data_IF_694882563188
#
_entry.id   IF_694882563188
#
_cell.length_a   1.000
_cell.length_b   1.000
_cell.length_c   1.000
_cell.angle_alpha   90.00
_cell.angle_beta   90.00
_cell.angle_gamma   90.00
#
_symmetry.space_group_name_H-M   'P 1'
#
loop_
_entity.id
_entity.type
_entity.pdbx_description
1 polymer ?
#
# COMPACT_ATOMS: atom_id res chain seq x y z
N UNK A 1 26.68 -2.11 -44.23
CA UNK A 1 25.31 -1.87 -43.89
C UNK A 1 25.07 -1.96 -42.93
N UNK A 2 24.83 -1.11 -41.68
CA UNK A 2 24.45 -0.64 -39.98
C UNK A 2 23.06 -1.28 -40.12
N UNK A 3 22.87 -2.47 -39.46
CA UNK A 3 21.63 -3.03 -39.02
C UNK A 3 21.87 -2.16 -37.76
N UNK A 4 20.63 -1.23 -37.85
CA UNK A 4 19.61 -0.29 -36.99
C UNK A 4 18.69 -1.37 -36.74
N UNK A 5 19.10 -2.02 -35.83
CA UNK A 5 17.58 -2.98 -35.35
C UNK A 5 16.47 -1.88 -34.66
N UNK A 6 15.63 -1.40 -34.78
CA UNK A 6 15.07 -0.77 -34.34
C UNK A 6 14.52 -2.07 -33.45
N UNK A 7 15.36 -1.42 -31.67
CA UNK A 7 14.60 -2.17 -30.24
C UNK A 7 12.86 -1.98 -30.51
N UNK A 8 12.79 -3.34 -30.52
CA UNK A 8 10.85 -3.51 -30.10
C UNK A 8 10.74 -3.20 -28.64
N UNK A 9 10.71 -1.78 -28.36
CA UNK A 9 10.53 -1.39 -27.07
C UNK A 9 9.11 -2.23 -26.17
N UNK A 10 8.17 -2.28 -26.76
CA UNK A 10 7.30 -2.72 -26.34
C UNK A 10 7.37 -4.35 -25.74
N UNK A 11 7.94 -5.05 -26.76
CA UNK A 11 8.45 -6.43 -26.72
C UNK A 11 9.41 -6.50 -25.72
N UNK A 12 10.51 -5.71 -25.38
CA UNK A 12 11.19 -5.43 -24.26
C UNK A 12 10.61 -5.40 -22.64
N UNK A 13 9.95 -4.47 -22.92
CA UNK A 13 9.12 -4.55 -21.80
C UNK A 13 8.22 -5.61 -21.04
N UNK A 14 7.42 -5.96 -22.00
CA UNK A 14 6.82 -7.22 -21.93
C UNK A 14 7.64 -8.32 -21.12
N UNK A 15 8.58 -8.40 -22.27
CA UNK A 15 10.14 -9.65 -21.63
C UNK A 15 10.11 -8.88 -20.29
N UNK A 16 10.66 -7.85 -19.72
CA UNK A 16 11.21 -7.54 -18.87
C UNK A 16 10.03 -7.71 -17.53
N UNK A 17 8.82 -7.49 -17.50
CA UNK A 17 7.42 -7.49 -16.50
C UNK A 17 7.62 -8.98 -15.94
N UNK A 18 7.65 -9.58 -17.51
CA UNK A 18 7.44 -10.97 -17.27
C UNK A 18 8.24 -11.86 -16.40
N UNK A 19 9.51 -11.27 -16.50
CA UNK A 19 10.42 -12.11 -15.75
C UNK A 19 10.05 -12.00 -14.05
N UNK A 20 8.80 -11.27 -13.26
CA UNK A 20 8.42 -10.71 -12.28
C UNK A 20 7.47 -11.41 -11.87
N UNK A 21 7.70 -12.35 -10.77
CA UNK A 21 6.07 -13.19 -9.83
C UNK A 21 5.35 -12.06 -9.30
N UNK A 22 5.90 -11.03 -8.86
CA UNK A 22 4.78 -10.13 -7.90
C UNK A 22 4.35 -9.07 -8.90
N UNK A 23 3.11 -8.60 -8.88
CA UNK A 23 2.60 -7.21 -9.78
C UNK A 23 3.58 -6.76 -9.89
N UNK A 24 4.02 -6.46 -11.40
CA UNK A 24 4.90 -5.64 -12.27
C UNK A 24 4.10 -4.91 -13.18
N UNK A 25 4.59 -3.48 -13.33
CA UNK A 25 4.76 -2.27 -14.84
C UNK A 25 5.53 -1.54 -15.32
N UNK A 26 5.48 -1.86 -16.35
CA UNK A 26 6.74 -0.67 -16.82
C UNK A 26 5.64 0.64 -17.07
N UNK A 27 6.28 1.87 -16.62
CA UNK A 27 5.70 3.31 -17.21
C UNK A 27 6.88 4.18 -17.31
N UNK A 28 5.80 4.96 -17.70
CA UNK A 28 6.48 6.08 -19.00
C UNK A 28 6.58 7.59 -18.09
N UNK A 29 7.24 7.92 -18.32
CA UNK A 29 7.43 9.68 -17.55
C UNK A 29 6.07 10.13 -17.77
N UNK A 30 4.90 9.83 -18.76
CA UNK A 30 3.94 10.50 -18.94
C UNK A 30 2.23 9.87 -18.20
N UNK A 31 3.33 8.93 -17.03
CA UNK A 31 2.38 8.02 -16.29
C UNK A 31 1.58 6.71 -16.74
N UNK A 32 2.10 6.57 -18.51
CA UNK A 32 1.33 5.93 -18.91
C UNK A 32 1.90 4.06 -18.85
N UNK A 33 1.30 2.88 -18.46
CA UNK A 33 1.46 1.95 -18.55
C UNK A 33 1.92 1.60 -19.95
N UNK A 34 2.97 0.91 -20.08
CA UNK A 34 3.62 0.11 -21.07
C UNK A 34 3.39 -1.34 -21.54
N UNK A 35 3.86 -2.01 -20.49
CA UNK A 35 3.71 -3.04 -20.17
C UNK A 35 3.25 -3.74 -18.69
N UNK A 36 2.40 -4.77 -18.57
CA UNK A 36 2.37 -5.28 -17.00
C UNK A 36 2.25 -6.44 -17.31
N UNK A 37 2.26 -7.67 -16.06
CA UNK A 37 2.49 -9.03 -16.15
C UNK A 37 0.81 -9.51 -15.81
N UNK A 38 0.90 -10.85 -15.49
CA UNK A 38 -0.12 -11.23 -15.11
C UNK A 38 -1.10 -10.65 -13.95
N UNK A 39 0.21 -10.70 -12.72
CA UNK A 39 -0.14 -10.56 -11.96
C UNK A 39 -0.63 -9.63 -11.45
N UNK A 40 -0.14 -8.23 -12.45
CA UNK A 40 -0.46 -7.00 -12.52
C UNK A 40 -2.04 -6.95 -12.91
N UNK A 41 -2.43 -7.66 -13.82
CA UNK A 41 -3.48 -8.03 -14.11
C UNK A 41 -5.00 -8.61 -13.36
N UNK A 42 -4.28 -9.05 -12.71
CA UNK A 42 -5.25 -9.74 -11.29
C UNK A 42 -5.23 -8.66 -10.38
N UNK A 43 -4.02 -7.79 -9.89
CA UNK A 43 -4.36 -6.84 -9.04
C UNK A 43 -5.09 -5.68 -9.29
N UNK A 44 -5.22 -5.66 -10.80
CA UNK A 44 -6.28 -4.57 -11.38
C UNK A 44 -7.57 -5.00 -11.22
N UNK A 45 -7.91 -6.20 -11.20
CA UNK A 45 -8.86 -6.76 -11.40
C UNK A 45 -9.75 -7.07 -9.98
N UNK A 46 -9.11 -6.48 -8.71
CA UNK A 46 -9.31 -6.60 -7.76
C UNK A 46 -9.73 -4.79 -6.98
N UNK A 47 -9.58 -4.46 -7.62
CA UNK A 47 -9.53 -2.88 -7.68
C UNK A 47 -10.83 -2.56 -9.03
N UNK A 48 -11.37 -3.42 -9.24
CA UNK A 48 -12.51 -3.46 -10.70
C UNK A 48 -12.30 -2.51 -11.74
N UNK A 49 -11.04 -2.22 -11.46
CA UNK A 49 -10.83 -1.47 -13.02
C UNK A 49 -10.31 -2.22 -14.32
N UNK A 50 -11.08 -2.04 -15.33
CA UNK A 50 -10.65 -2.36 -16.84
C UNK A 50 -9.87 -2.46 -17.21
N UNK A 51 -8.69 -1.22 -17.31
CA UNK A 51 -7.62 -1.03 -18.03
C UNK A 51 -6.00 -0.67 -17.09
N UNK A 52 -4.94 -0.89 -18.04
CA UNK A 52 -3.60 -1.01 -16.61
C UNK A 52 -3.56 0.38 -16.05
N UNK A 53 -3.79 1.61 -16.90
CA UNK A 53 -3.40 2.61 -16.53
C UNK A 53 -4.51 3.21 -15.25
N UNK A 54 -5.99 3.29 -15.72
CA UNK A 54 -6.56 3.34 -14.67
C UNK A 54 -6.42 3.07 -13.33
N UNK A 55 -6.33 1.09 -13.34
CA UNK A 55 -5.07 0.46 -11.97
C UNK A 55 -4.08 1.31 -11.46
N UNK A 56 -3.13 1.26 -12.29
CA UNK A 56 -1.88 2.39 -11.85
C UNK A 56 -2.37 3.75 -11.65
N UNK A 57 -3.13 4.54 -11.51
CA UNK A 57 -3.46 5.55 -10.93
C UNK A 57 -4.13 5.83 -9.75
N UNK A 58 -4.99 4.53 -9.26
CA UNK A 58 -5.62 4.26 -8.16
C UNK A 58 -4.64 4.24 -7.41
N UNK A 59 -3.74 2.95 -7.61
CA UNK A 59 -2.57 2.44 -6.86
C UNK A 59 -1.85 3.71 -6.54
N UNK A 60 -1.49 4.54 -7.55
CA UNK A 60 -0.66 5.81 -6.72
C UNK A 60 -1.63 7.01 -5.95
N UNK A 61 -2.95 7.15 -6.31
CA UNK A 61 -3.63 8.16 -5.81
C UNK A 61 -3.43 7.35 -3.88
N UNK A 62 -3.96 6.16 -3.72
CA UNK A 62 -3.80 5.35 -2.18
C UNK A 62 -2.37 5.10 -1.83
N UNK A 63 -1.09 5.76 -2.87
CA UNK A 63 0.11 5.42 -2.37
C UNK A 63 0.15 6.85 -1.01
N UNK A 64 0.37 5.87 0.39
CA UNK A 64 1.06 7.13 1.22
C UNK A 64 2.52 7.29 1.16
N UNK A 65 3.42 8.00 1.10
CA UNK A 65 4.51 8.41 0.90
C UNK A 65 5.09 8.51 2.39
N UNK A 66 4.81 8.25 3.57
CA UNK A 66 5.30 7.96 4.34
C UNK A 66 5.22 6.84 5.03
N UNK A 67 4.65 6.11 4.67
CA UNK A 67 4.37 4.24 5.03
C UNK A 67 5.20 3.89 3.78
N UNK A 68 5.24 4.11 3.22
CA UNK A 68 5.72 3.49 1.43
C UNK A 68 5.46 3.00 1.19
N UNK A 69 3.26 2.55 1.84
CA UNK A 69 2.54 1.30 1.56
C UNK A 69 1.31 2.10 0.65
N UNK A 70 0.11 1.02 0.34
CA UNK A 70 -0.51 1.10 -0.29
C UNK A 70 -2.05 0.15 0.00
N UNK A 71 -3.07 1.12 0.91
CA UNK A 71 -3.85 0.20 1.68
C UNK A 71 -4.91 -0.39 0.68
N UNK A 72 -5.15 -1.80 0.57
CA UNK A 72 -6.40 -2.57 -0.28
C UNK A 72 -7.46 -2.27 0.06
N UNK A 73 -8.57 -2.76 -0.20
CA UNK A 73 -9.91 -2.65 0.02
C UNK A 73 -10.34 -3.61 1.23
N UNK A 74 -8.91 -4.91 1.29
CA UNK A 74 -9.40 -5.76 2.53
C UNK A 74 -8.59 -5.65 3.57
N UNK A 75 -8.01 -4.51 3.72
CA UNK A 75 -7.17 -3.88 4.86
C UNK A 75 -5.50 -4.40 4.60
N UNK A 76 -5.23 -4.99 3.53
CA UNK A 76 -4.13 -5.47 3.16
C UNK A 76 -3.54 -4.41 2.55
N UNK A 77 -2.03 -4.45 2.77
CA UNK A 77 -0.57 -3.34 2.90
C UNK A 77 -0.03 -3.96 1.17
N UNK A 78 -0.09 -2.78 0.68
CA UNK A 78 0.84 -3.17 -0.30
C UNK A 78 2.46 -2.32 -0.87
N UNK A 79 3.57 -2.92 -0.57
CA UNK A 79 4.62 -2.19 -0.68
C UNK A 79 4.68 -1.99 -2.16
N UNK A 80 4.98 -0.41 -2.77
CA UNK A 80 5.35 0.15 -4.05
C UNK A 80 7.05 0.05 -3.78
N UNK A 81 7.75 -0.78 -4.76
CA UNK A 81 9.01 -0.32 -6.11
C UNK A 81 9.30 -0.16 -6.61
N UNK A 82 9.86 1.03 -6.58
CA UNK A 82 10.07 2.15 -7.95
C UNK A 82 11.66 1.82 -8.72
N UNK A 83 11.86 1.37 -9.66
CA UNK A 83 13.22 1.19 -10.22
C UNK A 83 13.38 1.33 -11.36
N UNK A 84 13.82 2.61 -11.69
CA UNK A 84 14.28 3.62 -12.62
C UNK A 84 15.12 2.88 -14.02
N UNK A 85 14.64 2.23 -14.76
CA UNK A 85 15.83 1.44 -15.93
C UNK A 85 16.68 2.00 -16.57
N UNK A 86 17.84 1.72 -17.05
CA UNK A 86 18.49 2.49 -17.42
C UNK A 86 19.05 1.21 -18.67
N UNK A 87 18.08 0.34 -18.88
CA UNK A 87 18.30 -0.32 -20.20
C UNK A 87 18.15 0.32 -21.81
N UNK A 88 18.98 -0.24 -23.08
CA UNK A 88 18.85 0.56 -23.96
C UNK A 88 17.33 0.47 -24.90
N UNK A 89 16.82 1.65 -25.12
CA UNK A 89 14.85 1.51 -25.30
C UNK A 89 14.43 1.83 -24.54
N UNK A 90 14.43 1.56 -23.29
CA UNK A 90 13.78 1.92 -22.01
C UNK A 90 14.41 2.87 -20.76
N UNK A 91 15.21 3.62 -21.34
CA UNK A 91 15.86 4.53 -20.40
C UNK A 91 15.04 5.38 -20.03
N UNK A 92 14.08 5.87 -20.15
CA UNK A 92 13.18 6.88 -20.04
C UNK A 92 12.33 6.44 -19.32
N UNK A 93 12.19 5.18 -18.90
CA UNK A 93 10.80 4.32 -18.18
C UNK A 93 11.05 4.00 -16.76
N UNK A 94 10.28 3.57 -16.12
CA UNK A 94 10.68 2.89 -14.58
C UNK A 94 9.76 1.61 -14.71
N UNK A 95 10.35 0.47 -13.49
CA UNK A 95 9.70 -0.33 -13.32
C UNK A 95 8.89 -0.20 -12.12
N UNK A 96 7.77 -0.41 -12.15
CA UNK A 96 7.11 -0.27 -10.49
C UNK A 96 6.52 -2.19 -10.02
N UNK A 97 7.32 -2.23 -8.94
CA UNK A 97 6.38 -3.32 -8.22
C UNK A 97 5.70 -3.68 -7.07
N UNK A 98 4.63 -4.09 -7.05
CA UNK A 98 3.73 -3.96 -6.24
C UNK A 98 4.26 -5.53 -5.30
N UNK A 99 4.27 -5.36 -3.47
CA UNK A 99 4.67 -6.66 -2.70
C UNK A 99 3.61 -6.56 -1.37
N UNK A 100 3.05 -7.42 -1.24
CA UNK A 100 2.23 -7.72 -0.17
C UNK A 100 3.40 -7.46 1.21
N UNK A 101 2.94 -5.96 1.82
CA UNK A 101 3.35 -6.04 3.50
C UNK A 101 2.99 -6.99 4.15
N UNK A 102 4.00 -7.67 4.51
CA UNK A 102 3.63 -8.91 6.05
C UNK A 102 3.15 -7.65 6.75
N UNK A 103 1.92 -8.23 7.37
CA UNK A 103 1.42 -7.27 8.56
C UNK A 103 2.24 -7.09 9.64
N UNK A 104 3.16 -5.78 10.11
CA UNK A 104 3.79 -5.73 11.10
C UNK A 104 2.70 -6.43 12.47
N UNK A 105 2.66 -7.21 12.81
CA UNK A 105 2.26 -7.69 14.36
C UNK A 105 3.33 -7.59 15.09
N UNK A 106 2.79 -6.46 16.16
CA UNK A 106 3.51 -6.65 17.00
C UNK A 106 4.02 -7.79 17.89
N UNK A 107 5.11 -8.71 17.55
CA UNK A 107 5.06 -9.06 18.97
C UNK A 107 4.66 -9.24 20.01
N UNK A 108 4.12 -10.47 20.90
CA UNK A 108 3.80 -10.78 22.16
C UNK A 108 4.39 -9.80 23.18
N UNK A 109 5.84 -9.88 22.99
CA UNK A 109 7.31 -9.33 24.01
C UNK A 109 7.49 -7.71 23.35
N UNK A 110 6.61 -7.42 22.37
CA UNK A 110 6.64 -6.00 21.59
C UNK A 110 5.78 -5.06 22.66
N UNK A 111 4.77 -6.16 22.19
CA UNK A 111 3.06 -5.71 23.13
C UNK A 111 3.44 -5.40 24.87
N UNK A 112 3.61 -6.58 25.13
CA UNK A 112 3.80 -6.62 27.03
C UNK A 112 4.95 -5.20 27.17
N UNK A 113 6.18 -4.87 26.22
CA UNK A 113 6.91 -4.00 26.82
C UNK A 113 5.91 -2.56 26.36
N UNK A 114 5.33 -2.43 25.53
CA UNK A 114 4.45 -1.39 25.56
C UNK A 114 3.51 -1.01 26.69
N UNK A 115 2.71 -2.37 26.91
CA UNK A 115 2.22 -2.26 28.22
C UNK A 115 2.53 -2.15 29.11
N UNK A 116 3.60 -3.18 29.49
CA UNK A 116 4.74 -2.12 30.43
C UNK A 116 5.61 -0.64 30.93
N UNK A 117 5.27 -0.37 29.56
CA UNK A 117 6.20 1.54 29.62
C UNK A 117 4.61 2.20 29.67
N UNK A 118 2.99 1.64 28.91
CA UNK A 118 2.10 2.72 29.66
C UNK A 118 1.84 3.10 31.07
N UNK A 119 2.29 2.18 31.88
CA UNK A 119 1.89 2.75 33.20
C UNK A 119 1.07 3.34 33.99
N UNK A 120 0.00 3.97 33.35
CA UNK A 120 -1.19 4.57 33.75
C UNK A 120 -2.41 4.30 33.48
N UNK A 121 -2.21 4.02 31.90
CA UNK A 121 -4.09 3.93 31.43
C UNK A 121 -3.73 2.74 29.68
N UNK A 122 -4.36 1.63 29.84
CA UNK A 122 -4.44 1.34 28.20
C UNK A 122 -6.37 1.00 28.05
N UNK A 123 -6.39 0.49 27.05
CA UNK A 123 -7.47 -0.15 26.13
C UNK A 123 -6.88 -0.74 24.82
N UNK A 124 -7.36 -2.02 24.92
CA UNK A 124 -7.00 -3.19 23.72
C UNK A 124 -8.15 -3.25 23.38
N UNK A 125 -8.08 -3.47 22.17
CA UNK A 125 -9.55 -3.68 21.10
C UNK A 125 -9.39 -5.09 20.15
N UNK A 126 -10.10 -5.88 20.22
CA UNK A 126 -9.95 -6.77 18.74
C UNK A 126 -10.50 -6.37 17.30
N UNK A 127 -10.63 -6.92 16.52
CA UNK A 127 -10.46 -7.00 15.23
C UNK A 127 -12.33 -6.02 15.29
N UNK A 128 -12.93 -6.67 15.65
CA UNK A 128 -14.28 -6.81 15.59
C UNK A 128 -14.83 -5.58 17.18
N UNK A 129 -13.81 -4.59 17.70
CA UNK A 129 -14.24 -3.59 18.58
C UNK A 129 -14.80 -4.26 19.75
N UNK A 130 -14.10 -5.44 20.01
CA UNK A 130 -14.58 -6.12 21.71
C UNK A 130 -13.12 -5.49 22.42
N UNK A 131 -13.73 -5.87 23.53
CA UNK A 131 -12.63 -5.02 24.03
C UNK A 131 -12.42 -6.36 25.03
N UNK A 132 -10.41 -6.67 24.97
CA UNK A 132 -9.70 -7.42 25.27
C UNK A 132 -9.30 -7.31 26.60
N UNK A 133 -8.79 -6.33 26.75
CA UNK A 133 -8.09 -5.52 27.86
C UNK A 133 -7.63 -4.52 28.35
N UNK A 134 -8.51 -3.99 29.81
CA UNK A 134 -7.95 -2.55 29.73
C UNK A 134 -7.34 -2.45 31.60
N UNK A 135 -6.43 -1.46 31.48
CA UNK A 135 -6.37 -1.10 32.93
C UNK A 135 -5.81 0.67 32.74
N UNK A 136 -7.53 1.03 33.33
CA UNK A 136 -7.37 2.38 33.41
C UNK A 136 -7.02 3.00 34.91
N UNK A 137 -5.83 3.12 35.29
CA UNK A 137 -5.76 3.87 36.64
C UNK A 137 -6.58 4.61 37.37
N UNK A 138 -7.88 4.47 37.20
CA UNK A 138 -8.98 4.94 37.89
C UNK A 138 -8.69 6.42 37.44
N UNK A 139 -8.46 7.01 36.36
CA UNK A 139 -9.26 8.56 36.16
C UNK A 139 -10.79 8.59 35.81
N UNK A 140 -10.57 9.58 36.87
CA UNK A 140 -12.13 10.31 37.38
C UNK A 140 -12.79 9.92 36.34
N UNK A 141 -13.52 8.63 35.92
CA UNK A 141 -14.67 9.11 34.39
C UNK A 141 -16.01 9.69 34.60
N UNK A 142 -16.32 10.64 36.05
CA UNK A 142 -17.20 11.76 36.44
C UNK A 142 -16.78 13.04 35.15
N UNK A 143 -15.77 12.94 34.49
CA UNK A 143 -15.02 14.57 34.21
C UNK A 143 -14.75 14.42 32.65
N UNK A 144 -15.24 12.66 31.97
CA UNK A 144 -14.78 12.43 30.50
C UNK A 144 -16.09 12.75 30.17
N UNK A 145 -17.44 11.89 30.68
CA UNK A 145 -18.73 12.05 29.92
C UNK A 145 -19.14 13.44 30.91
N UNK A 146 -19.05 14.42 30.28
CA UNK A 146 -20.20 15.78 30.12
C UNK A 146 -19.20 17.49 29.35
N UNK A 147 -19.61 16.90 28.50
CA UNK A 147 -19.55 18.36 27.22
C UNK A 147 -19.83 17.46 25.92
N UNK A 148 -21.24 16.73 25.83
CA UNK A 148 -21.76 16.94 24.59
C UNK A 148 -23.24 17.98 24.95
N UNK A 149 -22.37 19.11 24.84
CA UNK A 149 -23.50 20.14 24.61
C UNK A 149 -24.08 20.16 23.30
N UNK A 150 -25.27 19.46 23.16
CA UNK A 150 -26.36 19.25 22.67
C UNK A 150 -26.62 20.51 22.31
N UNK A 151 -26.73 21.00 20.36
CA UNK A 151 -26.91 22.31 19.97
C UNK A 151 -28.54 22.68 20.26
N UNK A 152 -28.61 23.46 21.71
CA UNK A 152 -30.35 24.13 21.45
C UNK A 152 -30.56 24.61 20.10
N UNK A 153 -31.64 24.29 19.23
CA UNK A 153 -31.72 25.00 18.10
C UNK A 153 -32.71 25.41 18.84
N UNK A 154 -32.98 27.00 18.20
CA UNK A 154 -33.97 28.26 18.38
C UNK A 154 -35.09 27.93 18.49
#
# INVERSE_FOLDING_TARGET
MWFSSKIDREALAEQLVATHQSPAAIVANNNSVIAANEAFSQLARNFEKADHNSAFVALNERYDSVSGTIPLPDNSLLRQHIVPLTIKGLESYALYTFLPEAEKSIDEHAWQQLMNQSKDSYVVFDENDNLLAANLDSVNLDKVYLDQESPQLP
#
